data_IF_241822265529
#
_entry.id   IF_241822265529
#
_cell.length_a   1.000
_cell.length_b   1.000
_cell.length_c   1.000
_cell.angle_alpha   90.00
_cell.angle_beta   90.00
_cell.angle_gamma   90.00
#
_symmetry.space_group_name_H-M   'P 1'
#
loop_
_entity.id
_entity.type
_entity.pdbx_description
1 polymer ?
#
# COMPACT_ATOMS: atom_id res chain seq x y z
N UNK A 1 36.69 -1.22 11.37
CA UNK A 1 35.75 -0.18 10.80
C UNK A 1 34.22 -0.87 11.06
N UNK A 2 33.36 -1.11 11.45
CA UNK A 2 32.41 -1.69 12.15
C UNK A 2 31.53 -0.75 11.88
N UNK A 3 30.68 -0.30 10.77
CA UNK A 3 29.48 0.57 10.95
C UNK A 3 28.66 -0.55 11.31
N UNK A 4 28.37 -0.34 12.73
CA UNK A 4 26.74 -1.17 13.06
C UNK A 4 25.76 -0.27 12.83
N UNK A 5 24.98 -0.23 11.81
CA UNK A 5 23.48 0.32 11.79
C UNK A 5 23.09 -0.45 13.37
N UNK A 6 22.25 0.11 14.08
CA UNK A 6 22.00 -0.19 15.21
C UNK A 6 20.40 -0.85 14.05
N UNK A 7 20.10 -2.43 14.63
CA UNK A 7 19.54 -2.71 14.36
C UNK A 7 17.82 -2.89 15.04
N UNK A 8 17.76 -1.90 16.14
CA UNK A 8 16.73 -1.57 17.05
C UNK A 8 15.59 -0.87 16.44
N UNK A 9 15.61 -0.16 15.37
CA UNK A 9 14.75 0.26 15.01
C UNK A 9 14.04 -0.65 13.80
N UNK A 10 12.73 -0.74 13.67
CA UNK A 10 12.19 -1.57 12.75
C UNK A 10 11.78 -0.71 11.64
N UNK A 11 13.32 -0.83 10.66
CA UNK A 11 13.02 0.26 9.61
C UNK A 11 12.85 -0.55 8.17
N UNK A 12 11.74 -0.43 7.51
CA UNK A 12 11.40 -0.93 6.54
C UNK A 12 12.25 -0.72 4.73
N UNK A 13 12.28 -1.30 4.15
CA UNK A 13 12.91 -0.61 2.81
C UNK A 13 12.23 -0.78 1.91
N UNK A 14 13.03 0.19 1.09
CA UNK A 14 12.74 0.73 -0.21
C UNK A 14 12.27 -0.54 -1.05
N UNK A 15 11.18 -0.76 -1.75
CA UNK A 15 10.92 -1.88 -2.59
C UNK A 15 9.66 -2.69 -2.30
N UNK A 16 9.54 -2.97 -0.94
CA UNK A 16 8.20 -3.26 -0.42
C UNK A 16 7.20 -2.62 -0.39
N UNK A 17 5.51 -2.86 -0.34
CA UNK A 17 4.34 -2.41 -0.80
C UNK A 17 4.80 -1.20 0.52
N UNK A 18 4.74 -1.60 2.02
CA UNK A 18 4.54 -0.44 2.68
C UNK A 18 5.19 0.88 2.52
N UNK A 19 6.75 0.37 2.15
CA UNK A 19 7.76 2.04 1.84
C UNK A 19 7.63 2.34 1.06
N UNK A 20 7.07 1.89 -0.26
CA UNK A 20 6.56 2.19 -1.86
C UNK A 20 5.19 3.12 -1.41
N UNK A 21 4.40 2.19 -0.45
CA UNK A 21 3.63 3.11 -0.21
C UNK A 21 3.37 4.95 0.84
N UNK A 22 4.30 4.63 1.60
CA UNK A 22 4.78 5.98 2.25
C UNK A 22 5.19 7.05 1.53
N UNK A 23 5.94 6.62 0.10
CA UNK A 23 6.80 7.48 -0.95
C UNK A 23 5.33 8.04 -1.38
N UNK A 24 4.19 7.78 -1.96
CA UNK A 24 3.50 8.19 -2.18
C UNK A 24 2.23 8.74 -1.59
N UNK A 25 2.07 8.53 -0.24
CA UNK A 25 1.28 9.47 1.20
C UNK A 25 2.37 10.44 1.28
N UNK A 26 3.72 10.35 0.97
CA UNK A 26 4.43 11.68 1.95
C UNK A 26 4.60 12.71 0.88
N UNK A 27 4.44 12.21 -0.71
CA UNK A 27 3.88 13.42 -1.69
C UNK A 27 2.81 13.84 -1.11
N UNK A 28 1.84 13.09 -1.12
CA UNK A 28 0.38 13.44 -1.04
C UNK A 28 -0.38 14.25 -0.15
N UNK A 29 1.03 14.14 0.78
CA UNK A 29 0.87 15.25 2.22
C UNK A 29 1.73 16.57 2.52
N UNK A 30 2.48 16.00 1.52
CA UNK A 30 3.61 17.59 1.38
C UNK A 30 2.80 18.03 0.18
N UNK A 31 1.65 18.18 -0.57
CA UNK A 31 1.00 18.63 -1.24
C UNK A 31 -0.53 19.08 -0.59
N UNK A 32 -0.52 18.74 0.69
CA UNK A 32 -1.70 19.39 1.66
C UNK A 32 -3.48 18.29 1.33
N UNK A 33 -2.86 17.27 0.61
CA UNK A 33 -4.05 16.10 0.54
C UNK A 33 -4.90 15.98 1.58
N UNK A 34 -5.75 15.27 1.57
CA UNK A 34 -6.44 14.37 2.69
C UNK A 34 -6.36 12.89 2.22
N UNK A 35 -5.86 12.28 2.29
CA UNK A 35 -5.39 11.00 2.49
C UNK A 35 -6.96 10.42 2.84
N UNK A 36 -7.52 9.41 2.11
CA UNK A 36 -8.57 8.90 1.96
C UNK A 36 -8.74 6.86 2.72
N UNK A 37 -7.76 6.41 1.86
CA UNK A 37 -7.39 4.92 1.91
C UNK A 37 -6.01 4.80 1.02
N UNK A 38 -5.47 4.23 1.61
CA UNK A 38 -3.96 3.54 1.27
C UNK A 38 -3.44 2.21 0.90
N UNK A 39 -3.01 1.70 0.32
CA UNK A 39 -2.51 0.40 0.09
C UNK A 39 -2.11 -0.44 -0.98
N UNK A 40 -2.54 -1.33 -1.36
CA UNK A 40 -1.75 -2.08 -1.97
C UNK A 40 -2.95 -2.97 -3.07
N UNK A 41 -2.94 -3.78 -3.79
CA UNK A 41 -3.49 -4.63 -4.82
C UNK A 41 -3.42 -6.16 -4.60
N UNK A 42 -4.47 -6.89 -4.67
CA UNK A 42 -4.54 -8.11 -5.75
C UNK A 42 -4.88 -8.47 -6.72
N UNK A 43 -4.42 -9.55 -7.39
CA UNK A 43 -4.85 -9.80 -8.46
C UNK A 43 -6.15 -11.38 -8.14
N UNK A 44 -6.21 -11.66 -7.51
CA UNK A 44 -6.73 -12.98 -6.61
C UNK A 44 -7.31 -12.82 -5.47
N UNK A 45 -8.61 -13.77 -5.34
CA UNK A 45 -9.21 -13.51 -3.88
C UNK A 45 -8.63 -14.09 -3.13
N UNK A 46 -8.77 -13.97 -1.92
CA UNK A 46 -8.05 -14.33 -0.79
C UNK A 46 -8.20 -16.26 -0.28
N UNK A 47 -7.70 -17.08 -0.32
CA UNK A 47 -8.43 -18.24 0.23
C UNK A 47 -7.63 -18.39 1.68
N UNK A 48 -8.54 -18.40 2.43
CA UNK A 48 -7.99 -17.77 3.84
C UNK A 48 -7.30 -19.50 4.40
N UNK A 49 -8.29 -20.97 4.25
CA UNK A 49 -7.65 -21.83 4.57
C UNK A 49 -6.86 -22.32 3.67
N UNK A 50 -5.94 -21.44 2.85
CA UNK A 50 -4.47 -22.19 2.05
C UNK A 50 -3.53 -22.87 2.94
N UNK A 51 -3.03 -24.05 3.21
CA UNK A 51 -1.82 -24.65 3.79
C UNK A 51 -0.96 -24.91 2.86
N UNK A 52 0.40 -24.90 3.23
CA UNK A 52 1.32 -25.13 2.80
C UNK A 52 1.64 -26.31 1.52
N UNK A 53 1.10 -27.41 2.14
CA UNK A 53 0.70 -28.60 1.70
C UNK A 53 0.07 -28.92 0.38
N UNK A 54 -0.57 -27.84 0.12
CA UNK A 54 -1.51 -27.89 -1.36
C UNK A 54 -0.85 -27.14 -2.23
N UNK A 55 0.39 -26.34 -1.57
CA UNK A 55 1.03 -25.38 -2.37
C UNK A 55 2.54 -26.05 -2.63
N UNK A 56 2.90 -26.93 -2.06
CA UNK A 56 4.44 -27.66 -3.02
C UNK A 56 5.11 -27.64 -3.83
N UNK A 57 3.89 -27.62 -5.41
CA UNK A 57 4.26 -27.95 -6.30
C UNK A 57 4.49 -26.84 -7.35
N UNK A 58 3.40 -26.15 -6.93
CA UNK A 58 3.58 -24.41 -7.52
C UNK A 58 4.98 -23.64 -7.15
N UNK A 59 5.18 -23.89 -5.83
CA UNK A 59 6.40 -23.18 -4.95
C UNK A 59 7.68 -24.11 -5.44
N UNK A 60 7.67 -25.29 -5.40
CA UNK A 60 9.13 -26.00 -6.84
C UNK A 60 8.82 -25.35 -8.02
N UNK A 61 8.27 -25.65 -8.90
CA UNK A 61 7.83 -24.42 -10.27
C UNK A 61 8.59 -23.15 -10.11
N UNK A 62 7.78 -22.97 -9.24
CA UNK A 62 8.28 -21.30 -9.07
C UNK A 62 9.97 -20.73 -8.32
N UNK A 63 10.55 -21.50 -7.93
CA UNK A 63 11.60 -21.96 -6.78
C UNK A 63 11.39 -21.31 -5.29
N UNK A 64 10.61 -21.61 -5.09
CA UNK A 64 10.20 -20.69 -3.68
C UNK A 64 9.66 -21.42 -3.30
N UNK A 65 9.85 -21.01 -1.53
CA UNK A 65 9.14 -21.48 -0.15
C UNK A 65 7.51 -21.78 -0.31
N UNK A 66 6.87 -22.77 0.26
CA UNK A 66 5.18 -22.98 0.01
C UNK A 66 4.69 -22.09 1.17
N UNK A 67 5.70 -21.51 2.09
CA UNK A 67 5.01 -20.73 3.12
C UNK A 67 4.82 -19.32 2.33
N UNK A 68 5.66 -18.99 2.08
CA UNK A 68 5.62 -17.53 1.28
C UNK A 68 4.41 -17.87 0.22
N UNK A 69 4.49 -18.49 -0.50
CA UNK A 69 3.24 -18.47 -1.51
C UNK A 69 2.03 -18.31 -0.74
N UNK A 70 1.98 -19.49 0.52
CA UNK A 70 0.31 -19.39 1.04
C UNK A 70 0.53 -18.14 1.78
N UNK A 71 1.31 -16.98 2.25
CA UNK A 71 1.37 -16.09 2.89
C UNK A 71 0.71 -14.68 1.67
N UNK A 72 0.75 -14.81 0.63
CA UNK A 72 0.27 -14.48 -0.54
C UNK A 72 -0.93 -14.53 -0.50
N UNK A 73 -1.49 -16.08 -0.55
CA UNK A 73 -2.86 -16.44 -0.71
C UNK A 73 -3.70 -16.38 0.11
N UNK A 74 -3.44 -16.73 1.20
CA UNK A 74 -4.13 -16.43 2.90
C UNK A 74 -4.54 -15.15 3.09
N UNK A 75 -3.89 -13.81 2.79
CA UNK A 75 -3.99 -12.69 3.43
C UNK A 75 -2.94 -12.43 4.16
N UNK A 76 -2.42 -13.34 4.91
CA UNK A 76 -1.10 -13.18 5.93
C UNK A 76 0.07 -11.85 5.39
N UNK A 77 0.38 -11.77 4.21
CA UNK A 77 1.50 -10.78 3.96
C UNK A 77 0.71 -9.61 3.56
N UNK A 78 -0.32 -9.72 3.05
CA UNK A 78 -1.98 -8.23 3.05
C UNK A 78 -1.80 -7.31 4.47
N UNK A 79 -2.35 -8.33 5.47
CA UNK A 79 -2.70 -7.93 6.69
C UNK A 79 -0.99 -7.55 7.71
N UNK A 80 0.14 -7.87 7.20
CA UNK A 80 1.35 -7.39 7.81
C UNK A 80 1.87 -5.86 7.37
N UNK A 81 1.59 -5.58 5.72
CA UNK A 81 1.95 -4.93 5.04
C UNK A 81 1.02 -3.50 5.58
N UNK A 82 0.02 -4.11 5.43
CA UNK A 82 -1.27 -3.17 5.38
C UNK A 82 -1.18 -2.40 7.40
N UNK A 83 -0.46 -3.02 8.31
CA UNK A 83 -0.84 -2.81 9.53
C UNK A 83 0.52 -1.68 9.72
N UNK A 84 1.95 -1.93 8.71
CA UNK A 84 3.40 -1.34 8.46
C UNK A 84 2.95 -0.13 8.26
N UNK A 85 1.84 -0.22 7.13
CA UNK A 85 2.08 1.49 6.73
C UNK A 85 0.97 2.12 7.94
N UNK A 86 0.26 1.32 8.41
CA UNK A 86 -0.92 2.14 9.46
C UNK A 86 0.23 2.91 10.81
N UNK A 87 1.14 2.16 11.15
CA UNK A 87 1.76 2.32 11.97
C UNK A 87 2.87 3.18 11.73
N UNK A 88 3.32 3.39 10.57
CA UNK A 88 4.08 4.75 9.96
C UNK A 88 3.17 5.95 9.64
N UNK A 89 1.95 5.79 9.79
CA UNK A 89 1.41 7.06 8.79
C UNK A 89 0.01 7.37 9.68
N UNK A 90 -0.40 6.64 11.08
CA UNK A 90 -1.46 7.30 11.69
C UNK A 90 -2.70 6.55 10.68
N UNK A 91 -3.02 6.20 9.80
CA UNK A 91 -3.75 5.47 9.26
C UNK A 91 -4.66 4.24 10.20
N UNK A 92 -5.22 3.67 9.47
CA UNK A 92 -5.94 2.72 10.13
C UNK A 92 -7.06 1.97 9.52
N UNK A 93 -7.15 0.64 9.86
CA UNK A 93 -8.21 -0.57 9.47
C UNK A 93 -9.62 -0.02 9.90
N UNK A 94 -10.51 0.13 8.57
CA UNK A 94 -11.79 0.86 8.76
C UNK A 94 -12.37 -0.44 9.57
N UNK A 95 -12.43 -1.60 9.80
CA UNK A 95 -12.79 -2.92 10.06
C UNK A 95 -11.57 -3.49 10.28
N UNK A 96 -12.16 -4.97 11.47
CA UNK A 96 -10.62 -6.08 11.36
C UNK A 96 -10.83 -6.90 9.96
N UNK A 97 -9.75 -6.81 9.70
CA UNK A 97 -9.36 -7.62 8.52
C UNK A 97 -9.43 -6.92 7.10
N UNK A 98 -9.87 -5.35 7.59
CA UNK A 98 -10.47 -4.64 6.21
C UNK A 98 -11.29 -4.71 5.17
N UNK A 99 -11.44 -3.91 4.70
CA UNK A 99 -12.60 -4.53 3.39
C UNK A 99 -12.21 -5.08 2.51
N UNK A 100 -11.33 -4.93 1.82
CA UNK A 100 -10.65 -5.96 0.32
C UNK A 100 -11.81 -5.95 -0.43
N UNK A 101 -12.37 -5.20 -1.15
CA UNK A 101 -13.27 -4.93 -2.31
C UNK A 101 -12.59 -5.23 -3.44
N UNK A 102 -13.36 -5.66 -4.32
CA UNK A 102 -13.52 -5.81 -5.75
C UNK A 102 -13.32 -4.78 -6.45
N UNK A 103 -12.42 -4.56 -7.23
CA UNK A 103 -12.31 -3.17 -7.87
C UNK A 103 -11.10 -2.79 -8.19
N UNK A 104 -11.36 -2.74 -9.72
CA UNK A 104 -9.77 -2.89 -10.23
C UNK A 104 -9.46 -1.02 -10.15
N UNK A 105 -8.24 -0.47 -10.79
CA UNK A 105 -7.43 0.58 -10.80
C UNK A 105 -8.37 1.63 -11.13
N UNK A 106 -9.37 1.62 -12.06
CA UNK A 106 -10.29 3.00 -12.70
C UNK A 106 -10.86 2.90 -11.41
N UNK A 107 -12.10 1.95 -10.71
CA UNK A 107 -12.76 2.34 -9.60
C UNK A 107 -12.48 2.34 -8.09
N UNK A 108 -11.11 2.30 -7.93
CA UNK A 108 -10.73 2.03 -6.62
C UNK A 108 -10.81 3.76 -5.89
N UNK A 109 -10.92 4.84 -7.03
CA UNK A 109 -11.10 5.90 -5.80
C UNK A 109 -12.47 6.07 -5.35
N UNK A 110 -13.58 5.34 -6.32
CA UNK A 110 -15.28 5.25 -6.28
C UNK A 110 -15.43 4.35 -5.13
N UNK A 111 -14.81 2.88 -5.11
CA UNK A 111 -15.20 1.77 -4.28
C UNK A 111 -14.97 2.71 -2.65
N UNK A 112 -13.42 2.87 -2.55
CA UNK A 112 -12.77 2.83 -1.27
C UNK A 112 -12.46 4.21 -1.00
N UNK A 113 -13.94 4.89 -0.69
CA UNK A 113 -13.94 6.38 -0.46
C UNK A 113 -15.31 6.48 0.51
N UNK A 114 -15.60 7.31 1.61
CA UNK A 114 -16.85 6.94 2.50
C UNK A 114 -17.99 6.76 1.49
N UNK A 115 -18.94 6.21 2.52
CA UNK A 115 -20.46 4.91 2.23
C UNK A 115 -21.30 6.51 1.76
N UNK A 116 -21.14 7.35 2.24
CA UNK A 116 -22.08 8.64 2.21
C UNK A 116 -21.82 9.27 0.35
N UNK A 117 -20.54 8.98 0.13
CA UNK A 117 -20.61 8.75 -1.57
C UNK A 117 -20.09 7.84 -2.62
N UNK A 118 -21.02 6.46 -1.85
CA UNK A 118 -21.28 5.39 -2.77
C UNK A 118 -20.28 4.29 -2.39
N UNK A 119 -19.20 4.73 -1.47
CA UNK A 119 -18.22 3.74 -1.05
C UNK A 119 -18.56 3.06 -0.32
N UNK A 120 -17.54 2.07 0.94
CA UNK A 120 -17.49 1.09 1.09
C UNK A 120 -16.87 1.79 3.01
N UNK A 121 -16.49 2.81 2.70
CA UNK A 121 -14.98 3.16 3.90
C UNK A 121 -16.82 3.96 4.74
N UNK A 122 -15.96 3.22 6.31
CA UNK A 122 -17.60 3.97 7.52
C UNK A 122 -16.39 5.39 7.97
N UNK A 123 -15.04 5.49 7.59
CA UNK A 123 -14.42 6.95 7.91
C UNK A 123 -13.23 7.30 6.61
N UNK A 124 -12.92 8.40 6.79
CA UNK A 124 -11.50 8.54 5.51
C UNK A 124 -10.04 8.32 6.53
N UNK A 125 -9.00 8.56 5.66
CA UNK A 125 -8.00 8.20 6.31
C UNK A 125 -7.20 6.30 7.00
N UNK A 126 -7.74 5.63 6.25
CA UNK A 126 -7.91 4.10 6.11
C UNK A 126 -6.84 3.56 5.79
N UNK A 127 -5.81 2.60 5.81
CA UNK A 127 -5.69 0.97 4.87
C UNK A 127 -6.59 0.43 5.13
N UNK A 128 -6.07 -0.34 3.39
CA UNK A 128 -6.95 -0.90 2.74
C UNK A 128 -6.38 -1.53 1.28
N UNK A 129 -7.18 -2.76 1.12
CA UNK A 129 -6.04 -3.30 -0.10
C UNK A 129 -7.27 -3.47 -0.83
N UNK A 130 -7.14 -3.97 -2.30
CA UNK A 130 -8.24 -3.79 -3.54
C UNK A 130 -7.95 -5.50 -3.78
N UNK A 131 -8.95 -6.15 -4.15
CA UNK A 131 -8.69 -7.26 -5.11
C UNK A 131 -9.43 -6.65 -6.72
N UNK A 132 -8.53 -6.95 -7.80
CA UNK A 132 -8.92 -6.45 -8.86
C UNK A 132 -7.52 -6.27 -9.80
N UNK A 133 -8.39 -5.72 -11.13
CA UNK A 133 -7.21 -5.96 -12.38
C UNK A 133 -6.69 -4.60 -11.98
N UNK A 134 -4.86 -4.62 -12.22
CA UNK A 134 -4.06 -3.24 -12.52
C UNK A 134 -3.81 -2.12 -11.77
N UNK A 135 -4.14 -2.99 -10.20
CA UNK A 135 -3.68 -2.54 -9.09
C UNK A 135 -2.29 -3.02 -8.51
N UNK A 136 -1.97 -4.62 -9.13
CA UNK A 136 -0.64 -5.53 -8.59
C UNK A 136 -0.54 -5.82 -10.09
N UNK A 137 1.29 -5.41 -10.06
CA UNK A 137 2.29 -5.33 -8.76
C UNK A 137 1.91 -3.64 -8.73
N UNK A 138 1.96 -3.03 -7.12
CA UNK A 138 2.31 -1.66 -6.87
C UNK A 138 1.38 -1.51 -6.20
N UNK A 139 1.15 -0.18 -5.44
CA UNK A 139 0.73 0.98 -4.51
C UNK A 139 -0.09 1.80 -4.90
N UNK A 140 -1.26 2.19 -3.96
CA UNK A 140 -2.28 3.33 -4.16
C UNK A 140 -2.19 4.05 -2.97
N UNK A 141 -2.63 5.33 -3.26
CA UNK A 141 -3.36 6.27 -2.08
C UNK A 141 -4.31 7.26 -2.84
N UNK A 142 -5.58 6.62 -2.17
CA UNK A 142 -6.43 7.76 -2.29
C UNK A 142 -6.81 8.86 -1.52
N UNK A 143 -7.19 10.34 -2.82
CA UNK A 143 -7.15 11.16 -1.88
C UNK A 143 -7.91 12.30 -2.09
N UNK A 144 -8.61 13.17 -1.64
CA UNK A 144 -9.19 14.61 -1.33
C UNK A 144 -8.30 15.97 -1.55
N UNK A 145 -9.28 16.80 -2.47
CA UNK A 145 -8.90 18.29 -1.46
C UNK A 145 -9.88 19.18 -1.28
N UNK A 146 -9.39 19.73 -0.64
CA UNK A 146 -10.40 21.38 -0.06
C UNK A 146 -10.78 22.05 -1.00
N UNK A 147 -9.93 22.09 -1.79
CA UNK A 147 -10.25 23.41 -3.14
C UNK A 147 -10.24 23.45 -3.82
N UNK A 148 -11.56 24.07 -4.81
CA UNK A 148 -12.44 24.23 -5.87
C UNK A 148 -11.72 23.90 -6.84
N UNK A 149 -10.40 25.11 -6.78
CA UNK A 149 -9.46 25.31 -7.80
C UNK A 149 -8.81 24.02 -8.24
N UNK A 150 -8.40 23.33 -7.14
CA UNK A 150 -7.56 22.37 -7.34
C UNK A 150 -8.35 21.01 -7.78
N UNK A 151 -9.15 21.03 -7.21
CA UNK A 151 -10.72 19.69 -7.88
C UNK A 151 -10.49 20.07 -9.22
N UNK A 152 -11.16 21.38 -9.71
CA UNK A 152 -10.94 21.57 -10.86
C UNK A 152 -9.86 21.36 -12.41
N UNK A 153 -8.62 21.50 -11.76
CA UNK A 153 -7.70 21.04 -12.02
C UNK A 153 -6.97 19.88 -12.29
N UNK A 154 -7.78 18.70 -11.19
CA UNK A 154 -7.05 17.73 -11.26
C UNK A 154 -7.97 17.02 -12.33
N UNK A 155 -9.35 17.42 -12.27
CA UNK A 155 -10.17 17.11 -13.62
C UNK A 155 -9.88 17.14 -14.79
N UNK A 156 -9.51 18.54 -15.05
CA UNK A 156 -8.97 19.27 -16.34
C UNK A 156 -7.82 18.40 -16.85
N UNK A 157 -6.41 17.89 -15.83
CA UNK A 157 -5.42 17.03 -16.06
C UNK A 157 -5.92 15.65 -16.00
N UNK A 158 -7.04 15.27 -16.19
CA UNK A 158 -7.60 13.78 -16.53
C UNK A 158 -6.85 13.00 -15.49
N UNK A 159 -6.80 13.31 -14.10
CA UNK A 159 -6.56 12.32 -13.42
C UNK A 159 -7.60 11.68 -12.51
N UNK A 160 -8.94 12.27 -12.56
CA UNK A 160 -10.01 11.43 -12.31
C UNK A 160 -11.20 11.74 -12.61
N UNK A 161 -12.50 11.57 -12.07
CA UNK A 161 -13.54 12.73 -11.97
C UNK A 161 -14.16 13.09 -10.79
N UNK A 162 -13.13 13.14 -9.81
CA UNK A 162 -13.15 13.81 -8.41
C UNK A 162 -14.65 13.37 -7.76
N UNK A 163 -14.90 13.68 -6.73
CA UNK A 163 -13.91 14.48 -5.62
C UNK A 163 -12.76 13.56 -5.35
N UNK A 164 -12.80 12.22 -5.38
CA UNK A 164 -11.95 11.51 -4.88
C UNK A 164 -10.78 10.80 -6.27
N UNK A 165 -9.36 11.46 -5.86
CA UNK A 165 -8.57 10.74 -6.63
C UNK A 165 -7.72 9.61 -6.85
N UNK A 166 -6.88 8.63 -7.53
CA UNK A 166 -6.24 7.93 -6.99
C UNK A 166 -4.25 8.21 -7.49
N UNK A 167 -3.33 8.07 -6.81
CA UNK A 167 -2.17 7.87 -7.05
C UNK A 167 -1.44 7.00 -6.97
N UNK A 168 -1.22 6.36 -8.15
CA UNK A 168 -0.50 4.64 -8.24
C UNK A 168 1.05 5.10 -8.72
N UNK A 169 1.66 4.22 -8.00
CA UNK A 169 2.98 3.73 -8.23
C UNK A 169 2.65 2.30 -8.92
N UNK A 170 2.99 1.84 -10.49
CA UNK A 170 2.58 0.58 -10.60
C UNK A 170 3.33 -0.35 -10.78
N UNK A 171 4.47 -0.05 -9.57
CA UNK A 171 6.11 -1.30 -9.44
C UNK A 171 6.15 -0.74 -7.92
N UNK A 172 7.04 -2.02 -7.77
CA UNK A 172 7.99 -2.35 -6.05
C UNK A 172 9.01 -3.58 -6.59
N UNK A 173 9.96 -3.10 -6.55
CA UNK A 173 11.01 -3.84 -7.44
C UNK A 173 11.90 -4.72 -5.96
N UNK A 174 11.03 -4.94 -5.02
CA UNK A 174 11.50 -5.58 -3.64
C UNK A 174 13.28 -5.67 -3.37
N UNK A 175 13.77 -6.55 -3.36
CA UNK A 175 15.39 -6.28 -3.08
C UNK A 175 16.12 -5.24 -3.80
N UNK A 176 15.43 -5.06 -5.32
CA UNK A 176 16.50 -4.57 -5.99
C UNK A 176 16.16 -2.90 -4.97
N UNK A 177 15.48 -2.42 -5.07
CA UNK A 177 15.35 -1.21 -4.65
C UNK A 177 16.14 -0.93 -3.05
N UNK A 178 16.03 -1.87 -2.10
CA UNK A 178 16.68 -2.15 -0.91
C UNK A 178 17.92 -1.62 -1.21
N UNK A 179 19.27 -1.18 -1.85
CA UNK A 179 20.46 -0.79 -1.95
C UNK A 179 20.04 0.96 -1.93
N UNK A 180 18.98 1.23 -2.53
CA UNK A 180 18.74 2.85 -2.22
C UNK A 180 18.20 3.16 -0.88
N UNK A 181 17.85 2.60 -0.29
CA UNK A 181 17.52 2.50 1.41
C UNK A 181 18.74 2.56 2.33
N UNK A 182 19.69 2.26 2.24
CA UNK A 182 21.13 2.29 2.58
C UNK A 182 21.49 3.12 2.35
N UNK A 183 21.83 3.51 0.90
CA UNK A 183 22.40 5.00 0.94
C UNK A 183 21.96 5.89 1.16
N UNK A 184 20.62 6.04 1.21
CA UNK A 184 19.81 7.23 2.04
C UNK A 184 20.06 7.42 3.52
N UNK A 185 20.04 6.18 4.17
CA UNK A 185 20.66 5.78 5.94
C UNK A 185 22.17 5.65 6.31
N UNK A 186 23.00 5.83 5.10
CA UNK A 186 24.14 6.21 5.37
C UNK A 186 24.71 7.87 4.53
N UNK A 187 24.13 8.27 3.75
CA UNK A 187 24.65 9.36 2.75
C UNK A 187 23.89 10.10 3.66
N UNK A 188 22.78 10.24 4.17
CA UNK A 188 21.56 11.21 4.54
C UNK A 188 21.00 11.29 5.83
N UNK A 189 21.32 10.57 6.97
CA UNK A 189 20.60 9.37 7.91
C UNK A 189 19.16 9.67 7.81
N UNK A 190 18.65 9.20 7.02
CA UNK A 190 16.98 9.06 6.68
C UNK A 190 17.02 7.43 6.35
N UNK A 191 16.05 7.35 7.24
CA UNK A 191 14.97 5.90 7.14
C UNK A 191 13.78 6.31 6.03
N UNK A 192 13.47 5.25 5.42
CA UNK A 192 12.75 5.33 4.22
C UNK A 192 10.77 4.58 5.00
N UNK A 193 11.08 4.29 5.86
CA UNK A 193 10.15 3.75 7.03
C UNK A 193 10.27 4.18 8.39
N UNK A 194 9.77 4.13 9.20
CA UNK A 194 9.65 4.11 10.49
C UNK A 194 8.05 4.04 11.53
N UNK A 195 7.88 3.60 12.19
CA UNK A 195 6.97 3.23 12.93
C UNK A 195 6.77 4.83 13.65
N UNK A 196 5.35 5.30 14.05
CA UNK A 196 5.27 6.35 15.16
C UNK A 196 5.32 6.09 16.20
N UNK A 197 6.30 6.83 16.92
CA UNK A 197 5.65 7.15 18.50
C UNK A 197 4.56 6.53 19.32
#
# INVERSE_FOLDING_TARGET
VGIACRVDDDVDAAGDEPACTLEIIGFARSLGFNIIAAGKGKNNPLKIDAMPADYEKEAAERNMNARMLVEFVDGSKTAIEMVAIANATGLVPDVPGMHGPTATLEELAGVLCPREDGGVLHRKGVVDYSIGKGVAPGVFCIIETRHPRVLERMIDLKVGKGPYFTIFRPYHLTSLEVPLSAARAVVYKRADMEPLD
#
